data_IF_791322641023
#
_entry.id   IF_791322641023
#
_cell.length_a   1.000
_cell.length_b   1.000
_cell.length_c   1.000
_cell.angle_alpha   90.00
_cell.angle_beta   90.00
_cell.angle_gamma   90.00
#
_symmetry.space_group_name_H-M   'P 1'
#
loop_
_entity.id
_entity.type
_entity.pdbx_description
1 polymer ?
#
# COMPACT_ATOMS: atom_id res chain seq x y z
N UNK A 1 -22.86 -31.32 -5.63
CA UNK A 1 -22.98 -30.09 -5.83
C UNK A 1 -22.11 -29.55 -4.39
N UNK A 2 -20.63 -29.41 -4.72
CA UNK A 2 -20.21 -28.90 -3.83
C UNK A 2 -19.67 -27.29 -3.90
N UNK A 3 -20.29 -26.77 -3.04
CA UNK A 3 -20.19 -25.12 -3.32
C UNK A 3 -18.39 -25.01 -3.27
N UNK A 4 -18.15 -23.95 -4.08
CA UNK A 4 -16.77 -23.52 -3.81
C UNK A 4 -17.04 -21.99 -3.08
N UNK A 5 -16.46 -22.15 -1.84
CA UNK A 5 -15.98 -21.15 -0.95
C UNK A 5 -14.44 -20.41 -1.38
N UNK A 6 -15.34 -19.27 -2.77
CA UNK A 6 -14.46 -18.58 -3.37
C UNK A 6 -13.75 -17.64 -2.03
N UNK A 7 -13.06 -18.16 -1.31
CA UNK A 7 -12.46 -17.19 -0.31
C UNK A 7 -11.17 -16.71 -1.25
N UNK A 8 -11.60 -15.36 -1.69
CA UNK A 8 -10.44 -14.78 -2.50
C UNK A 8 -9.23 -14.22 -1.18
N UNK A 9 -8.82 -14.65 -0.94
CA UNK A 9 -7.29 -14.59 -0.70
C UNK A 9 -6.55 -13.72 -1.40
N UNK A 10 -6.94 -12.49 -1.45
CA UNK A 10 -5.96 -11.51 -1.69
C UNK A 10 -4.30 -11.72 -1.75
N UNK A 11 -3.83 -12.98 -2.44
CA UNK A 11 -2.76 -13.22 -2.47
C UNK A 11 -1.83 -12.03 -2.94
N UNK A 12 -1.36 -11.06 -1.73
CA UNK A 12 -0.42 -10.03 -1.73
C UNK A 12 1.12 -11.01 -1.92
N UNK A 13 0.99 -11.25 -3.46
CA UNK A 13 2.65 -11.49 -3.62
C UNK A 13 3.77 -10.67 -2.63
N UNK A 14 4.92 -11.57 -2.34
CA UNK A 14 5.66 -10.91 -1.13
C UNK A 14 6.59 -9.71 -2.35
N UNK A 15 6.36 -8.72 -1.52
CA UNK A 15 7.04 -7.53 -2.12
C UNK A 15 8.93 -7.80 -1.49
N UNK A 16 9.42 -8.55 -3.22
CA UNK A 16 10.89 -8.79 -2.80
C UNK A 16 11.52 -7.75 -3.16
N UNK A 17 10.99 -6.36 -3.57
CA UNK A 17 11.45 -5.43 -4.42
C UNK A 17 11.07 -4.01 -4.08
N UNK A 18 11.79 -2.97 -4.72
CA UNK A 18 11.14 -1.78 -4.04
C UNK A 18 9.75 -1.74 -5.00
N UNK A 19 9.75 -2.09 -6.54
CA UNK A 19 9.00 -1.97 -7.61
C UNK A 19 7.54 -2.72 -6.78
N UNK A 20 7.66 -4.00 -6.13
CA UNK A 20 6.94 -4.56 -4.87
C UNK A 20 6.05 -4.15 -3.96
N UNK A 21 7.27 -3.22 -3.56
CA UNK A 21 6.28 -2.44 -2.31
C UNK A 21 5.31 -0.98 -3.37
N UNK A 22 6.10 -0.52 -3.91
CA UNK A 22 5.30 0.49 -4.78
C UNK A 22 4.17 -0.23 -5.33
N UNK A 23 4.07 -0.79 -5.58
CA UNK A 23 2.44 -1.64 -6.77
C UNK A 23 1.77 -1.62 -5.14
N UNK A 24 2.29 -2.28 -4.11
CA UNK A 24 1.20 -2.81 -2.79
C UNK A 24 0.62 -1.31 -2.62
N UNK A 25 1.36 -0.40 -2.51
CA UNK A 25 0.96 1.02 -2.12
C UNK A 25 -0.26 1.25 -3.17
N UNK A 26 0.24 1.77 -4.03
CA UNK A 26 -0.68 1.55 -5.33
C UNK A 26 -2.29 1.20 -5.69
N UNK A 27 -1.94 -0.05 -5.29
CA UNK A 27 -3.04 -1.11 -4.65
C UNK A 27 -3.96 -0.97 -3.57
N UNK A 28 -3.42 -0.38 -2.65
CA UNK A 28 -4.07 0.35 -1.28
C UNK A 28 -4.68 1.52 -1.93
N UNK A 29 -4.05 2.79 -2.69
CA UNK A 29 -4.74 3.71 -3.09
C UNK A 29 -5.69 3.78 -3.89
N UNK A 30 -5.97 2.99 -4.97
CA UNK A 30 -6.72 2.72 -6.00
C UNK A 30 -7.92 1.84 -5.12
N UNK A 31 -7.85 1.23 -4.49
CA UNK A 31 -9.06 0.06 -3.98
C UNK A 31 -10.02 1.12 -2.95
N UNK A 32 -9.08 2.22 -2.03
CA UNK A 32 -9.23 2.94 -0.93
C UNK A 32 -10.37 4.31 -0.91
N UNK A 33 -9.45 4.85 -2.28
CA UNK A 33 -9.25 6.57 -2.47
C UNK A 33 -10.08 6.71 -3.96
N UNK A 34 -9.47 5.99 -4.62
CA UNK A 34 -10.32 6.12 -6.14
C UNK A 34 -10.11 7.65 -7.10
N UNK A 35 -9.48 8.27 -6.42
CA UNK A 35 -8.85 9.73 -6.63
C UNK A 35 -7.88 9.61 -7.18
N UNK A 36 -7.53 10.52 -8.32
CA UNK A 36 -6.05 11.01 -8.82
C UNK A 36 -4.83 10.99 -7.78
N UNK A 37 -3.91 10.18 -8.36
CA UNK A 37 -2.99 10.28 -7.04
C UNK A 37 -1.26 10.50 -7.65
N UNK A 38 -0.26 11.24 -7.05
CA UNK A 38 1.32 11.14 -7.58
C UNK A 38 1.85 10.25 -6.54
N UNK A 39 2.47 9.29 -6.49
CA UNK A 39 3.52 8.50 -6.16
C UNK A 39 5.12 9.59 -6.26
N UNK A 40 5.56 10.07 -5.05
CA UNK A 40 6.97 10.42 -5.12
C UNK A 40 8.19 9.31 -4.38
N UNK A 41 8.78 8.45 -4.54
CA UNK A 41 9.58 7.88 -3.64
C UNK A 41 11.06 8.51 -3.51
N UNK A 42 11.57 9.03 -2.14
CA UNK A 42 12.11 9.99 -1.80
C UNK A 42 13.46 9.30 -1.24
N UNK A 43 13.31 8.29 -0.57
CA UNK A 43 14.57 7.60 -0.22
C UNK A 43 13.95 5.96 -0.36
N UNK A 44 15.35 5.42 -0.42
CA UNK A 44 15.36 3.95 -0.32
C UNK A 44 16.52 3.17 0.35
N UNK A 45 16.05 1.89 1.31
CA UNK A 45 17.45 1.16 1.72
C UNK A 45 16.40 -0.17 1.60
N UNK A 46 17.76 -1.29 1.55
CA UNK A 46 17.25 -2.47 1.90
C UNK A 46 16.47 -3.05 2.73
N UNK A 47 15.98 -2.26 3.47
CA UNK A 47 14.44 -2.64 4.44
C UNK A 47 13.73 -1.97 4.11
N UNK A 48 13.30 -0.87 3.41
CA UNK A 48 12.14 0.11 3.11
C UNK A 48 12.15 1.21 2.18
N UNK A 49 11.05 1.37 1.62
CA UNK A 49 10.89 2.64 0.64
C UNK A 49 9.95 3.80 1.30
N UNK A 50 10.39 4.95 1.40
CA UNK A 50 9.50 6.03 1.59
C UNK A 50 8.82 6.28 0.67
N UNK A 51 7.28 6.38 0.24
CA UNK A 51 6.50 6.65 -0.65
C UNK A 51 5.75 7.89 -0.17
N UNK A 52 5.66 8.95 -0.47
CA UNK A 52 4.90 10.44 -0.66
C UNK A 52 3.61 10.03 -1.38
N UNK A 53 2.34 9.79 -1.06
CA UNK A 53 1.46 9.99 -1.87
C UNK A 53 0.84 11.46 -1.79
N UNK A 54 0.56 11.88 -3.48
CA UNK A 54 0.26 13.25 -3.69
C UNK A 54 -1.09 13.11 -4.33
N UNK A 55 -2.15 13.77 -4.21
CA UNK A 55 -3.18 14.07 -5.01
C UNK A 55 -3.49 15.29 -5.25
N UNK A 56 -3.86 15.75 -6.50
CA UNK A 56 -4.11 17.18 -6.60
C UNK A 56 -5.82 17.59 -5.98
N UNK A 57 -6.44 16.41 -5.34
CA UNK A 57 -7.78 16.55 -5.18
C UNK A 57 -7.34 17.10 -3.30
N UNK A 58 -6.44 16.72 -3.01
CA UNK A 58 -6.53 15.71 -1.50
C UNK A 58 -5.03 17.30 -1.07
N UNK A 59 -5.38 18.60 -0.87
CA UNK A 59 -3.84 18.83 -0.45
C UNK A 59 -3.26 18.72 0.72
N UNK A 60 -2.78 17.08 1.14
CA UNK A 60 -2.96 16.78 2.34
C UNK A 60 -1.49 15.85 1.84
N UNK A 61 0.04 15.86 1.29
CA UNK A 61 0.83 15.04 0.95
C UNK A 61 1.23 14.04 2.35
N UNK A 62 1.10 12.98 2.05
CA UNK A 62 0.98 11.28 2.93
C UNK A 62 2.41 10.37 2.84
N UNK A 63 3.27 11.10 3.71
CA UNK A 63 4.36 10.02 3.68
C UNK A 63 4.31 8.93 4.13
N UNK A 64 4.48 7.88 3.84
CA UNK A 64 4.65 6.30 4.73
C UNK A 64 5.52 5.79 3.91
N UNK A 65 6.24 4.57 4.97
CA UNK A 65 7.11 3.96 5.16
C UNK A 65 6.73 2.73 5.05
N UNK A 66 7.13 2.11 4.13
CA UNK A 66 6.91 0.91 2.99
C UNK A 66 7.95 -0.21 3.64
N UNK A 67 8.01 -1.30 4.51
CA UNK A 67 9.13 -2.56 4.02
C UNK A 67 9.13 -3.20 2.99
N UNK A 68 10.57 -3.10 2.51
CA UNK A 68 11.03 -4.13 0.92
C UNK A 68 10.72 -5.45 1.96
N UNK A 69 10.68 -6.74 1.47
CA UNK A 69 10.48 -7.78 1.94
C UNK A 69 9.64 -8.04 3.14
N UNK A 70 8.38 -8.34 2.51
CA UNK A 70 6.83 -9.04 3.30
C UNK A 70 7.10 -10.78 3.50
N UNK A 71 7.94 -10.70 4.34
CA UNK A 71 8.32 -12.46 4.59
C UNK A 71 7.24 -13.16 4.99
N UNK A 72 5.72 -12.26 5.41
CA UNK A 72 4.17 -13.05 5.76
C UNK A 72 3.25 -12.29 5.11
N UNK A 73 2.50 -13.37 4.95
CA UNK A 73 0.92 -12.09 5.05
C UNK A 73 0.57 -11.66 5.89
N UNK A 74 0.53 -11.87 6.89
CA UNK A 74 0.38 -11.27 8.32
C UNK A 74 0.95 -9.87 8.15
N UNK A 75 2.20 -9.77 7.45
CA UNK A 75 2.49 -8.39 7.65
C UNK A 75 2.06 -7.48 6.91
N UNK A 76 1.81 -8.16 5.11
CA UNK A 76 0.95 -7.77 4.55
C UNK A 76 -0.23 -6.96 4.63
N UNK A 77 -1.00 -7.59 5.98
CA UNK A 77 -2.35 -6.93 5.90
C UNK A 77 -2.38 -6.11 7.30
N UNK A 78 -1.11 -6.16 8.20
CA UNK A 78 -0.65 -5.17 9.38
C UNK A 78 -0.55 -3.92 8.26
N UNK A 79 0.78 -3.74 7.32
CA UNK A 79 1.39 -2.66 6.58
C UNK A 79 0.02 -1.84 5.90
N UNK A 80 -0.87 -3.08 5.13
CA UNK A 80 -1.91 -2.47 4.72
C UNK A 80 -3.46 -1.64 5.58
N UNK A 81 -3.86 -1.83 6.56
CA UNK A 81 -3.94 -1.53 7.43
C UNK A 81 -3.60 0.01 8.10
N UNK A 82 -2.38 -0.17 7.81
CA UNK A 82 -1.64 1.20 8.49
C UNK A 82 -1.67 2.26 7.80
N UNK A 83 -1.35 2.09 6.27
CA UNK A 83 -0.79 2.92 4.91
C UNK A 83 -2.43 3.44 4.96
N UNK A 84 -3.83 2.80 4.71
CA UNK A 84 -4.81 3.42 5.31
C UNK A 84 -5.29 3.97 6.28
N UNK A 85 -4.81 4.22 7.19
CA UNK A 85 -5.07 4.60 8.75
C UNK A 85 -4.35 5.99 8.15
N UNK A 86 -3.07 6.29 7.64
CA UNK A 86 -2.25 7.32 7.21
C UNK A 86 -3.33 8.15 6.39
N UNK A 87 -3.42 7.24 4.96
CA UNK A 87 -4.26 8.38 4.50
C UNK A 87 -5.64 8.71 4.68
N UNK A 88 -6.39 7.94 5.67
CA UNK A 88 -7.51 8.45 5.53
C UNK A 88 -7.65 9.47 7.09
N UNK A 89 -6.31 9.72 7.77
CA UNK A 89 -5.93 11.17 8.16
C UNK A 89 -5.87 12.20 7.48
N UNK A 90 -5.26 12.17 6.37
CA UNK A 90 -5.86 13.83 4.92
C UNK A 90 -6.75 13.69 4.72
N UNK A 91 -7.51 13.00 4.61
CA UNK A 91 -9.00 12.67 4.20
C UNK A 91 -10.64 13.69 5.14
N UNK A 92 -9.58 13.76 6.48
CA UNK A 92 -10.77 14.31 7.28
C UNK A 92 -11.08 15.73 7.18
#
# INVERSE_FOLDING_TARGET
MTSQMKNTTSTYDSASTQSDALEFVSKIIQTELAIGYYLKVSNTNDTHIEVTIISPEINCPVTIKVPVNFSSENDNVKNWKRIKEEISKCLK
#
